data_IF_101251261095
#
_entry.id   IF_101251261095
#
_cell.length_a   1.000
_cell.length_b   1.000
_cell.length_c   1.000
_cell.angle_alpha   90.00
_cell.angle_beta   90.00
_cell.angle_gamma   90.00
#
_symmetry.space_group_name_H-M   'P 1'
#
loop_
_entity.id
_entity.type
_entity.pdbx_description
1 polymer ?
#
# COMPACT_ATOMS: atom_id res chain seq x y z
N UNK A 1 40.65 -0.53 -32.03
CA UNK A 1 39.92 -1.58 -31.55
C UNK A 1 39.69 -0.96 -30.06
N UNK A 2 40.87 -0.30 -29.22
CA UNK A 2 40.56 -0.09 -28.15
C UNK A 2 39.45 0.91 -27.77
N UNK A 3 39.31 1.76 -28.99
CA UNK A 3 37.95 2.76 -28.88
C UNK A 3 36.82 2.47 -29.02
N UNK A 4 36.56 1.25 -30.02
CA UNK A 4 35.61 0.57 -30.09
C UNK A 4 35.13 -0.15 -28.65
N UNK A 5 35.91 -0.88 -28.57
CA UNK A 5 35.85 -1.47 -26.71
C UNK A 5 35.26 -0.82 -25.97
N UNK A 6 36.16 0.16 -25.65
CA UNK A 6 35.45 1.35 -23.93
C UNK A 6 34.24 1.65 -24.70
N UNK A 7 33.80 2.28 -26.02
CA UNK A 7 32.56 2.38 -26.44
C UNK A 7 31.62 1.78 -25.74
N UNK A 8 31.68 0.29 -26.15
CA UNK A 8 30.91 -0.99 -25.92
C UNK A 8 30.46 -1.30 -24.66
N UNK A 9 31.37 -1.21 -23.95
CA UNK A 9 31.53 -1.33 -22.07
C UNK A 9 30.83 -0.12 -21.60
N UNK A 10 31.11 0.95 -22.03
CA UNK A 10 30.38 2.30 -21.31
C UNK A 10 28.73 2.15 -21.94
N UNK A 11 28.21 1.65 -22.86
CA UNK A 11 27.13 1.73 -23.16
C UNK A 11 26.50 0.12 -22.47
N UNK A 12 26.95 -0.67 -22.10
CA UNK A 12 26.71 -1.76 -21.57
C UNK A 12 26.39 -1.12 -20.15
N UNK A 13 27.56 -0.12 -19.35
CA UNK A 13 26.98 0.11 -18.13
C UNK A 13 26.06 0.90 -17.84
N UNK A 14 25.98 1.89 -19.11
CA UNK A 14 24.98 2.94 -18.97
C UNK A 14 23.40 2.08 -19.06
N UNK A 15 23.30 0.84 -19.68
CA UNK A 15 22.02 0.03 -19.21
C UNK A 15 22.07 -0.21 -18.12
N UNK A 16 23.14 -1.49 -17.78
CA UNK A 16 22.88 -1.68 -16.44
C UNK A 16 22.62 -0.14 -15.16
N UNK A 17 23.28 0.38 -14.98
CA UNK A 17 22.90 1.90 -14.23
C UNK A 17 21.47 2.36 -14.34
N UNK A 18 20.79 2.33 -15.48
CA UNK A 18 19.92 2.86 -15.75
C UNK A 18 18.86 1.86 -15.03
N UNK A 19 18.78 0.20 -15.27
CA UNK A 19 18.13 -0.32 -14.49
C UNK A 19 18.27 -0.84 -13.45
N UNK A 20 19.09 -0.66 -12.95
CA UNK A 20 19.75 -0.57 -11.64
C UNK A 20 18.84 0.45 -10.75
N UNK A 21 18.56 2.11 -10.97
CA UNK A 21 18.02 2.97 -10.91
C UNK A 21 16.69 2.26 -10.80
N UNK A 22 16.41 1.76 -12.28
CA UNK A 22 14.89 1.52 -12.24
C UNK A 22 14.48 0.76 -11.18
N UNK A 23 15.06 -0.81 -11.10
CA UNK A 23 14.88 -1.63 -9.83
C UNK A 23 15.04 -0.83 -8.63
N UNK A 24 15.65 0.10 -8.16
CA UNK A 24 16.01 0.95 -6.99
C UNK A 24 14.41 1.25 -6.56
N UNK A 25 13.88 2.51 -7.66
CA UNK A 25 12.38 3.28 -7.59
C UNK A 25 11.42 2.34 -7.70
N UNK A 26 11.43 1.00 -8.31
CA UNK A 26 10.54 0.24 -8.14
C UNK A 26 10.02 -0.42 -6.65
N UNK A 27 11.43 -0.52 -6.18
CA UNK A 27 11.54 -1.21 -4.97
C UNK A 27 11.21 -0.70 -3.97
N UNK A 28 11.74 0.93 -3.67
CA UNK A 28 11.69 1.91 -2.91
C UNK A 28 10.22 1.96 -2.54
N UNK A 29 9.21 2.33 -4.02
CA UNK A 29 7.98 2.36 -4.22
C UNK A 29 7.14 1.07 -3.75
N UNK A 30 7.57 -0.07 -3.85
CA UNK A 30 6.75 -1.32 -2.74
C UNK A 30 7.30 -0.95 -1.79
N UNK A 31 8.17 -1.46 -1.05
CA UNK A 31 8.18 -0.61 0.36
C UNK A 31 7.72 0.10 0.76
N UNK A 32 7.59 1.45 0.38
CA UNK A 32 6.79 2.78 1.22
C UNK A 32 5.00 2.49 0.55
N UNK A 33 4.53 1.41 -0.36
CA UNK A 33 3.37 1.28 -0.15
C UNK A 33 3.07 -0.30 0.36
N UNK A 34 3.81 -0.99 0.42
CA UNK A 34 3.44 -2.58 1.00
C UNK A 34 3.79 -2.46 2.19
N UNK A 35 5.27 -2.53 2.83
CA UNK A 35 5.88 -2.65 4.00
C UNK A 35 6.14 -1.86 4.91
N UNK A 36 5.98 -0.43 4.58
CA UNK A 36 6.08 0.86 5.43
C UNK A 36 5.21 0.81 6.53
N UNK A 37 3.89 0.45 5.82
CA UNK A 37 2.54 0.93 6.38
C UNK A 37 1.68 2.19 5.92
N UNK A 38 2.48 2.63 5.76
CA UNK A 38 2.33 4.14 5.48
C UNK A 38 1.19 4.75 4.73
N UNK A 39 1.11 3.67 3.42
CA UNK A 39 -0.36 4.00 2.73
C UNK A 39 -1.68 3.30 3.12
N UNK A 40 -1.58 2.17 3.63
CA UNK A 40 -2.78 1.90 4.88
C UNK A 40 -3.12 2.60 5.88
N UNK A 41 -1.84 3.11 6.39
CA UNK A 41 -2.33 4.20 7.91
C UNK A 41 -3.15 5.56 7.37
N UNK A 42 -2.77 5.99 5.73
CA UNK A 42 -2.93 6.91 5.42
C UNK A 42 -5.20 6.92 5.12
N UNK A 43 -4.84 5.48 4.87
CA UNK A 43 -6.55 4.77 4.51
C UNK A 43 -6.82 4.92 6.17
N UNK A 44 -6.59 3.75 7.00
CA UNK A 44 -7.12 3.92 8.40
C UNK A 44 -7.55 5.63 9.02
N UNK A 45 -6.67 6.24 8.84
CA UNK A 45 -6.94 7.33 9.39
C UNK A 45 -7.72 8.47 9.05
N UNK A 46 -7.77 8.13 7.62
CA UNK A 46 -8.82 8.99 6.71
C UNK A 46 -10.45 9.23 7.60
N UNK A 47 -10.76 9.70 7.53
CA UNK A 47 -12.26 10.11 8.44
C UNK A 47 -13.49 9.99 7.76
N UNK A 48 -12.82 10.10 6.13
CA UNK A 48 -13.83 9.59 5.22
C UNK A 48 -13.98 8.06 4.43
N UNK A 49 -12.70 7.62 5.03
CA UNK A 49 -12.72 6.08 5.02
C UNK A 49 -13.72 5.31 6.17
N UNK A 50 -13.28 5.99 7.09
CA UNK A 50 -13.49 5.58 8.70
C UNK A 50 -15.48 5.60 8.72
N UNK A 51 -16.14 6.26 8.01
CA UNK A 51 -17.40 7.28 7.47
C UNK A 51 -17.76 6.05 6.71
N UNK A 52 -17.28 6.08 5.57
CA UNK A 52 -18.17 4.89 4.61
C UNK A 52 -17.80 3.54 5.10
N UNK A 53 -16.99 2.89 6.09
CA UNK A 53 -17.21 1.92 6.57
C UNK A 53 -17.86 1.31 7.74
N UNK A 54 -18.34 2.84 8.48
CA UNK A 54 -19.20 2.79 9.47
C UNK A 54 -20.67 2.66 8.81
N UNK A 55 -20.90 3.51 7.93
CA UNK A 55 -22.53 3.40 7.28
C UNK A 55 -22.22 1.94 6.33
N UNK A 56 -21.45 1.02 5.86
CA UNK A 56 -21.61 -0.33 5.59
C UNK A 56 -21.69 -1.29 6.95
N UNK A 57 -21.45 -1.06 7.79
CA UNK A 57 -21.37 -1.79 9.43
C UNK A 57 -23.01 -1.35 9.05
N UNK A 58 -23.75 -0.17 9.36
CA UNK A 58 -24.52 -0.03 9.71
C UNK A 58 -25.97 -0.68 8.49
N UNK A 59 -25.45 -0.48 7.55
CA UNK A 59 -26.39 -1.23 6.34
C UNK A 59 -26.69 -2.30 6.61
N UNK A 60 -25.78 -3.00 6.74
CA UNK A 60 -25.13 -4.55 6.93
C UNK A 60 -26.17 -5.22 8.63
N UNK A 61 -26.27 -4.10 9.26
CA UNK A 61 -26.88 -4.48 10.70
C UNK A 61 -28.21 -3.79 10.72
N UNK A 62 -28.73 -3.21 9.82
CA UNK A 62 -30.41 -3.02 9.37
C UNK A 62 -30.81 -3.62 8.75
N UNK A 63 -30.01 -4.38 7.98
CA UNK A 63 -30.51 -5.90 7.06
C UNK A 63 -30.84 -7.13 8.62
N UNK A 64 -29.83 -7.24 9.07
CA UNK A 64 -30.11 -8.28 10.43
C UNK A 64 -31.10 -8.05 11.05
N UNK A 65 -31.26 -6.67 11.72
CA UNK A 65 -32.15 -5.81 12.51
C UNK A 65 -33.86 -6.36 11.83
N UNK A 66 -33.44 -6.44 10.61
CA UNK A 66 -35.33 -6.43 10.06
C UNK A 66 -35.08 -8.10 9.86
N UNK A 67 -34.22 -9.32 9.97
CA UNK A 67 -34.67 -10.04 9.97
C UNK A 67 -34.95 -10.70 11.51
N UNK A 68 -33.92 -10.22 12.61
CA UNK A 68 -33.88 -10.92 14.09
C UNK A 68 -35.12 -10.23 14.99
N UNK A 69 -35.34 -8.93 14.95
CA UNK A 69 -36.43 -8.26 15.31
C UNK A 69 -35.71 -7.59 16.01
N UNK A 70 -34.29 -7.22 16.49
CA UNK A 70 -33.86 -6.19 17.32
C UNK A 70 -33.47 -5.00 16.61
N UNK A 71 -33.82 -3.53 17.14
CA UNK A 71 -33.64 -2.69 16.86
C UNK A 71 -32.24 -2.55 15.98
N UNK A 72 -31.41 -2.16 15.39
CA UNK A 72 -30.23 -1.49 14.91
C UNK A 72 -29.59 -1.03 15.68
N UNK A 73 -30.01 0.18 16.25
CA UNK A 73 -29.20 0.87 17.51
C UNK A 73 -29.00 -0.01 18.99
N UNK A 74 -29.97 -0.69 18.86
CA UNK A 74 -29.37 -2.03 20.19
C UNK A 74 -28.14 -2.60 19.56
N UNK A 75 -28.58 -3.31 18.27
CA UNK A 75 -27.37 -4.09 18.14
C UNK A 75 -25.80 -3.46 17.81
N UNK A 76 -26.26 -2.27 17.79
CA UNK A 76 -24.89 -2.14 17.56
C UNK A 76 -24.73 -0.77 19.12
N UNK A 77 -24.91 -0.97 19.78
CA UNK A 77 -25.00 0.05 21.56
C UNK A 77 -23.67 -0.58 21.32
N UNK A 78 -22.87 0.46 22.22
CA UNK A 78 -21.39 0.53 22.50
C UNK A 78 -20.49 0.62 21.83
N UNK A 79 -20.91 0.16 20.14
CA UNK A 79 -19.51 0.75 18.94
C UNK A 79 -19.96 1.51 18.22
N UNK A 80 -18.76 2.55 18.79
CA UNK A 80 -18.92 3.46 17.75
C UNK A 80 -17.47 3.68 16.54
N UNK A 81 -17.57 5.41 16.37
CA UNK A 81 -16.76 5.59 15.44
C UNK A 81 -14.87 5.37 15.97
N UNK A 82 -14.48 6.06 17.36
CA UNK A 82 -13.35 5.77 17.76
C UNK A 82 -13.20 4.12 18.10
N UNK A 83 -13.87 3.47 18.34
CA UNK A 83 -14.04 1.56 18.73
C UNK A 83 -13.45 1.07 16.91
N UNK A 84 -14.24 1.72 16.34
CA UNK A 84 -13.98 1.54 14.90
C UNK A 84 -12.43 2.06 14.61
N UNK A 85 -12.14 2.87 14.87
CA UNK A 85 -10.81 3.41 13.81
C UNK A 85 -9.95 2.77 15.25
N UNK A 86 -9.78 2.27 16.22
CA UNK A 86 -8.69 1.64 17.01
C UNK A 86 -8.67 0.09 16.20
N UNK A 87 -9.98 -0.64 15.93
CA UNK A 87 -10.21 -1.52 15.40
C UNK A 87 -9.22 -1.19 13.87
N UNK A 88 -9.60 -0.58 12.90
CA UNK A 88 -8.61 -0.31 11.64
C UNK A 88 -7.21 -0.22 12.01
N UNK A 89 -6.93 0.78 12.96
CA UNK A 89 -5.65 0.91 13.46
C UNK A 89 -5.07 -0.45 13.32
N UNK A 90 -5.40 -1.58 14.44
CA UNK A 90 -4.93 -2.59 15.07
C UNK A 90 -4.73 -3.45 13.73
N UNK A 91 -5.84 -3.46 13.19
CA UNK A 91 -5.78 -4.03 12.02
C UNK A 91 -4.72 -4.06 10.92
N UNK A 92 -4.40 -2.68 10.52
CA UNK A 92 -3.24 -1.83 9.78
C UNK A 92 -2.34 -2.60 10.39
N UNK A 93 -1.82 -2.60 11.99
CA UNK A 93 -0.26 -2.80 11.96
C UNK A 93 -0.23 -4.67 12.07
N UNK A 94 -1.55 -5.55 12.23
CA UNK A 94 -0.91 -7.13 11.96
C UNK A 94 -0.94 -7.15 10.62
N UNK A 95 -1.75 -6.58 9.70
CA UNK A 95 -1.22 -6.70 8.48
C UNK A 95 0.09 -6.15 7.81
N UNK A 96 0.59 -5.41 8.35
CA UNK A 96 1.69 -4.75 8.40
C UNK A 96 2.97 -5.91 9.03
N UNK A 97 2.58 -6.22 10.12
CA UNK A 97 3.62 -7.17 10.95
C UNK A 97 3.32 -8.91 9.72
N UNK A 98 2.54 -8.68 9.69
CA UNK A 98 2.42 -10.13 8.37
C UNK A 98 3.21 -9.79 7.15
N UNK A 99 3.28 -8.52 6.50
CA UNK A 99 3.74 -8.52 4.98
C UNK A 99 5.45 -8.82 5.88
N UNK A 100 6.23 -8.00 6.82
CA UNK A 100 7.21 -8.08 7.16
C UNK A 100 7.52 -9.75 7.71
N UNK A 101 6.81 -10.47 7.88
CA UNK A 101 7.28 -11.87 8.09
C UNK A 101 7.49 -11.58 10.09
N UNK A 102 6.60 -10.76 10.84
CA UNK A 102 6.66 -10.76 12.15
C UNK A 102 5.42 -11.46 12.99
N UNK A 103 4.49 -11.93 11.39
CA UNK A 103 3.39 -12.80 12.05
C UNK A 103 3.29 -13.75 11.07
N UNK A 104 2.59 -14.94 11.12
CA UNK A 104 2.06 -15.99 10.39
C UNK A 104 1.03 -15.87 9.64
N UNK A 105 -0.20 -15.01 9.84
CA UNK A 105 -1.06 -14.42 9.79
C UNK A 105 -1.27 -13.25 9.99
N UNK A 106 -2.75 -12.74 9.54
CA UNK A 106 -3.26 -11.42 10.05
C UNK A 106 -4.36 -12.20 11.29
N UNK A 107 -3.93 -11.61 12.57
CA UNK A 107 -5.01 -11.53 13.60
C UNK A 107 -5.68 -10.17 13.37
N UNK A 108 -7.05 -10.19 13.25
CA UNK A 108 -8.03 -9.16 13.77
C UNK A 108 -9.12 -10.39 14.52
N UNK A 109 -9.48 -10.26 15.46
CA UNK A 109 -10.97 -10.20 16.10
C UNK A 109 -11.80 -9.61 16.75
N UNK A 110 -12.52 -9.41 16.48
CA UNK A 110 -13.91 -8.73 17.09
C UNK A 110 -14.34 -9.45 18.26
N UNK A 111 -14.33 -9.16 19.48
CA UNK A 111 -15.21 -9.82 20.76
C UNK A 111 -16.02 -10.21 20.14
N UNK A 112 -16.59 -11.81 19.94
CA UNK A 112 -17.77 -12.25 19.97
C UNK A 112 -19.29 -11.96 20.98
N UNK A 113 -18.64 -11.55 22.15
CA UNK A 113 -19.89 -11.57 23.26
C UNK A 113 -19.40 -9.90 23.54
N UNK A 114 -19.20 -8.88 22.62
CA UNK A 114 -19.22 -7.70 22.99
C UNK A 114 -20.20 -7.26 22.92
N UNK A 115 -21.39 -7.52 22.33
CA UNK A 115 -22.68 -7.07 22.29
C UNK A 115 -23.70 -7.80 22.71
N UNK A 116 -23.27 -9.34 23.84
CA UNK A 116 -24.46 -9.73 24.77
C UNK A 116 -24.42 -9.20 25.66
N UNK A 117 -23.66 -8.08 26.26
CA UNK A 117 -24.54 -7.31 27.59
C UNK A 117 -25.86 -6.25 27.12
N UNK A 118 -26.01 -5.14 26.01
CA UNK A 118 -26.77 -4.95 25.68
C UNK A 118 -27.78 -4.99 25.34
N UNK A 119 -27.71 -6.57 23.92
CA UNK A 119 -28.90 -7.45 24.09
C UNK A 119 -29.84 -8.13 25.22
N UNK A 120 -28.43 -8.56 26.05
CA UNK A 120 -29.68 -8.80 27.15
C UNK A 120 -30.30 -7.70 27.91
N UNK A 121 -29.62 -6.70 28.45
CA UNK A 121 -30.25 -5.91 28.57
C UNK A 121 -31.53 -5.25 27.52
N UNK A 122 -31.83 -5.33 26.80
CA UNK A 122 -33.00 -5.18 25.68
C UNK A 122 -34.01 -6.26 26.14
N UNK A 123 -33.32 -7.56 25.75
CA UNK A 123 -34.13 -9.12 25.94
C UNK A 123 -35.15 -8.73 27.37
N UNK A 124 -34.26 -8.51 28.37
CA UNK A 124 -34.68 -8.15 29.65
C UNK A 124 -35.59 -7.03 30.19
N UNK A 125 -35.62 -5.71 29.34
CA UNK A 125 -36.46 -4.54 29.14
C UNK A 125 -37.78 -5.11 28.31
N UNK A 126 -37.69 -6.02 27.40
CA UNK A 126 -38.69 -6.22 26.33
C UNK A 126 -39.66 -7.14 27.25
N UNK A 127 -39.18 -8.28 28.13
CA UNK A 127 -39.68 -9.22 29.46
C UNK A 127 -40.74 -8.62 30.01
N UNK A 128 -39.99 -7.58 30.57
CA UNK A 128 -40.68 -6.70 31.64
C UNK A 128 -41.65 -6.18 31.03
N UNK A 129 -41.60 -5.58 29.81
CA UNK A 129 -42.42 -4.73 29.53
C UNK A 129 -43.70 -5.67 29.32
N UNK A 130 -43.95 -7.02 28.61
CA UNK A 130 -44.55 -7.66 27.95
C UNK A 130 -44.86 -8.91 29.33
N UNK A 131 -44.55 -8.98 30.58
CA UNK A 131 -44.71 -9.34 31.72
C UNK A 131 -44.56 -11.32 31.38
N UNK A 132 -43.75 -11.51 30.92
CA UNK A 132 -42.76 -12.67 30.49
C UNK A 132 -41.16 -13.07 31.18
N UNK A 133 -41.12 -14.31 31.47
CA UNK A 133 -39.47 -14.39 31.66
C UNK A 133 -38.95 -15.24 30.65
N UNK A 134 -37.96 -14.46 30.46
CA UNK A 134 -36.75 -14.66 28.88
C UNK A 134 -36.52 -16.15 29.24
N UNK A 135 -36.50 -17.48 28.03
CA UNK A 135 -36.43 -18.47 27.72
C UNK A 135 -34.64 -19.05 27.92
N UNK A 136 -34.13 -19.53 28.29
CA UNK A 136 -32.84 -20.14 27.99
C UNK A 136 -32.54 -20.15 26.04
N UNK A 137 -33.40 -20.16 25.78
CA UNK A 137 -33.80 -20.53 23.89
C UNK A 137 -33.00 -19.14 23.80
N UNK A 138 -33.80 -17.92 24.75
CA UNK A 138 -33.85 -16.76 23.90
C UNK A 138 -32.24 -16.06 24.45
N UNK A 139 -31.78 -16.47 25.28
CA UNK A 139 -30.56 -16.26 25.47
C UNK A 139 -29.32 -16.73 24.59
N UNK A 140 -29.90 -18.12 24.03
CA UNK A 140 -28.76 -18.69 22.87
C UNK A 140 -28.76 -17.52 21.74
N UNK A 141 -30.06 -17.23 21.58
CA UNK A 141 -30.23 -16.74 20.39
C UNK A 141 -29.54 -15.26 20.46
N UNK A 142 -29.28 -14.57 21.82
CA UNK A 142 -28.50 -13.69 21.95
C UNK A 142 -26.88 -13.76 21.86
N UNK A 143 -27.11 -14.90 22.02
CA UNK A 143 -25.68 -15.32 21.90
C UNK A 143 -25.19 -15.50 20.13
N UNK A 144 -25.68 -15.96 19.61
CA UNK A 144 -25.99 -15.95 18.01
C UNK A 144 -25.95 -14.88 17.72
N UNK A 145 -27.00 -14.07 17.56
CA UNK A 145 -26.91 -12.43 17.43
C UNK A 145 -25.91 -11.30 17.70
N UNK A 146 -25.41 -11.44 18.81
CA UNK A 146 -23.75 -11.50 18.87
C UNK A 146 -22.97 -11.14 18.10
N UNK A 147 -22.60 -12.98 17.83
CA UNK A 147 -21.81 -13.35 16.81
C UNK A 147 -21.73 -13.09 15.60
N UNK A 148 -23.02 -12.82 15.31
CA UNK A 148 -23.38 -12.85 13.91
C UNK A 148 -23.04 -11.17 13.53
N UNK A 149 -23.27 -9.93 14.73
CA UNK A 149 -22.87 -8.71 14.88
C UNK A 149 -21.98 -8.37 14.54
N UNK A 150 -20.81 -8.85 15.46
CA UNK A 150 -19.27 -9.25 15.22
C UNK A 150 -18.76 -9.58 13.98
N UNK A 151 -19.08 -10.40 13.14
CA UNK A 151 -18.87 -11.35 12.19
C UNK A 151 -19.02 -9.77 11.31
N UNK A 152 -20.09 -9.35 10.82
CA UNK A 152 -20.22 -8.49 10.28
C UNK A 152 -19.48 -6.95 10.32
N UNK A 153 -19.04 -6.41 11.23
CA UNK A 153 -18.09 -5.66 11.65
C UNK A 153 -16.01 -6.08 10.96
N UNK A 154 -16.10 -7.30 11.75
CA UNK A 154 -14.85 -8.05 11.02
C UNK A 154 -15.15 -7.86 9.51
N UNK A 155 -16.02 -8.54 8.86
CA UNK A 155 -16.12 -8.38 7.39
C UNK A 155 -15.75 -7.14 6.71
N UNK A 156 -16.08 -5.60 7.70
CA UNK A 156 -15.94 -4.77 7.04
C UNK A 156 -14.75 -3.97 7.35
N UNK A 157 -13.99 -3.99 8.45
CA UNK A 157 -12.84 -3.87 8.84
C UNK A 157 -11.49 -5.14 8.18
N UNK A 158 -11.86 -6.07 7.96
CA UNK A 158 -10.98 -6.90 6.82
C UNK A 158 -10.59 -6.56 4.76
N UNK A 159 -9.98 -5.29 5.25
CA UNK A 159 -9.84 -4.36 3.81
C UNK A 159 -9.11 -5.89 2.75
N UNK A 160 -9.77 -5.77 1.98
CA UNK A 160 -9.41 -6.53 0.66
C UNK A 160 -9.38 -8.52 1.30
N UNK A 161 -10.07 -8.54 2.19
CA UNK A 161 -10.03 -9.98 2.84
C UNK A 161 -9.19 -10.53 3.38
N UNK A 162 -8.11 -9.75 3.56
CA UNK A 162 -6.64 -10.23 3.64
C UNK A 162 -6.67 -10.92 5.04
N UNK A 163 -7.55 -10.97 5.86
CA UNK A 163 -7.31 -11.94 6.70
C UNK A 163 -7.78 -13.24 6.43
N UNK A 164 -8.63 -13.59 5.46
CA UNK A 164 -8.48 -15.13 4.65
C UNK A 164 -7.66 -15.18 3.63
N UNK A 165 -6.96 -14.60 2.53
CA UNK A 165 -6.14 -14.94 1.78
C UNK A 165 -4.98 -15.01 2.46
N UNK A 166 -4.75 -14.44 3.72
CA UNK A 166 -3.16 -14.82 4.42
C UNK A 166 -2.93 -16.25 4.77
N UNK A 167 -4.24 -16.64 4.75
CA UNK A 167 -3.92 -18.59 4.60
C UNK A 167 -4.06 -19.13 3.64
N UNK A 168 -4.43 -18.37 2.41
CA UNK A 168 -4.41 -19.28 1.04
C UNK A 168 -2.70 -19.61 0.68
N UNK A 169 -2.17 -20.74 0.31
CA UNK A 169 -1.20 -21.28 -0.05
C UNK A 169 -0.35 -19.96 -1.34
N UNK A 170 -1.22 -19.91 -2.23
CA UNK A 170 -1.04 -19.01 -3.27
C UNK A 170 -0.50 -17.41 -3.15
N UNK A 171 -1.49 -17.36 -1.77
CA UNK A 171 -0.94 -15.65 -1.27
C UNK A 171 0.26 -15.64 -0.50
N UNK A 172 0.51 -16.93 0.07
CA UNK A 172 1.66 -17.00 0.93
C UNK A 172 2.58 -17.24 0.05
N UNK A 173 2.80 -17.65 -1.64
CA UNK A 173 3.66 -17.70 -2.69
C UNK A 173 4.06 -16.40 -3.08
N UNK A 174 2.94 -15.57 -3.04
CA UNK A 174 2.92 -14.10 -3.91
C UNK A 174 3.91 -13.38 -2.66
N UNK A 175 2.91 -13.33 -1.54
CA UNK A 175 4.12 -12.54 -0.21
C UNK A 175 5.30 -13.02 -0.21
N UNK A 176 5.86 -14.05 -0.16
CA UNK A 176 7.45 -14.00 0.16
C UNK A 176 8.07 -13.53 -1.95
N UNK A 177 7.71 -13.99 -2.71
CA UNK A 177 8.10 -13.03 -3.73
C UNK A 177 8.12 -11.50 -3.86
N UNK A 178 6.93 -11.27 -3.35
CA UNK A 178 7.09 -9.87 -3.06
C UNK A 178 7.97 -9.44 -2.24
N UNK A 179 8.10 -9.88 -0.70
CA UNK A 179 9.09 -9.62 -0.04
C UNK A 179 10.22 -9.78 -0.65
N UNK A 180 10.79 -10.68 -1.24
CA UNK A 180 12.34 -10.99 -1.45
C UNK A 180 12.40 -9.85 -2.55
N UNK A 181 11.60 -9.22 -4.22
CA UNK A 181 11.60 -8.52 -4.18
C UNK A 181 11.98 -6.86 -4.01
N UNK A 182 11.10 -6.82 -2.57
CA UNK A 182 11.41 -5.86 -1.28
C UNK A 182 12.93 -5.69 -0.71
N UNK A 183 13.43 -6.83 -1.22
CA UNK A 183 15.43 -6.96 -0.55
C UNK A 183 15.90 -6.41 -1.62
N UNK A 184 15.64 -6.39 -2.78
CA UNK A 184 16.46 -6.01 -3.87
C UNK A 184 16.92 -4.66 -3.86
N UNK A 185 16.24 -3.69 -2.99
CA UNK A 185 16.77 -2.46 -2.94
C UNK A 185 18.56 -2.08 -2.65
N UNK A 186 19.23 -2.81 -1.95
CA UNK A 186 20.58 -3.14 -1.46
C UNK A 186 21.13 -3.52 -2.21
N UNK A 187 20.72 -4.40 -3.24
CA UNK A 187 21.36 -5.13 -4.19
C UNK A 187 21.45 -3.88 -5.29
N UNK A 188 20.43 -3.12 -6.14
CA UNK A 188 20.24 -2.16 -6.61
C UNK A 188 21.39 -1.21 -6.62
N UNK A 189 21.65 -0.94 -4.91
CA UNK A 189 22.27 0.14 -4.96
C UNK A 189 23.66 -0.12 -5.04
N UNK A 190 23.75 -1.40 -4.63
CA UNK A 190 25.04 -1.68 -4.83
C UNK A 190 25.71 -2.00 -6.68
N UNK A 191 24.84 -2.12 -7.60
CA UNK A 191 24.97 -2.41 -8.86
C UNK A 191 25.19 -0.84 -9.70
N UNK A 192 24.11 0.60 -8.45
CA UNK A 192 24.65 1.28 -9.44
C UNK A 192 25.76 2.18 -9.02
N UNK A 193 26.39 1.98 -7.40
CA UNK A 193 27.50 2.35 -7.34
C UNK A 193 28.70 1.86 -7.96
N UNK A 194 28.45 0.66 -8.46
CA UNK A 194 29.62 -0.29 -9.73
C UNK A 194 29.77 0.44 -10.08
N UNK A 195 28.49 0.57 -11.45
CA UNK A 195 28.30 0.64 -12.29
C UNK A 195 29.02 2.78 -12.38
N UNK A 196 28.71 3.25 -11.80
CA UNK A 196 29.55 4.53 -11.51
C UNK A 196 30.72 4.36 -11.43
N UNK A 197 31.55 3.82 -10.46
CA UNK A 197 32.97 3.39 -10.46
C UNK A 197 33.20 3.21 -11.48
N UNK A 198 32.79 2.16 -12.20
CA UNK A 198 33.60 1.82 -13.52
C UNK A 198 33.53 2.59 -14.63
N UNK A 199 32.22 3.54 -15.18
CA UNK A 199 32.47 4.28 -15.56
C UNK A 199 33.56 5.33 -15.63
N UNK A 200 33.91 6.05 -14.38
CA UNK A 200 34.79 6.88 -13.87
C UNK A 200 35.81 5.95 -14.25
N UNK A 201 36.07 4.82 -13.71
CA UNK A 201 37.66 4.20 -13.62
C UNK A 201 37.84 4.18 -15.55
N UNK A 202 36.91 3.81 -16.45
CA UNK A 202 36.74 3.44 -17.95
C UNK A 202 37.32 5.14 -18.27
N UNK A 203 36.95 6.18 -18.38
CA UNK A 203 36.95 7.40 -18.88
C UNK A 203 38.34 8.01 -17.98
N UNK A 204 38.89 7.27 -17.07
CA UNK A 204 40.23 7.78 -16.53
C UNK A 204 39.68 9.38 -15.97
N UNK A 205 40.62 10.24 -16.52
CA UNK A 205 41.02 11.71 -16.64
C UNK A 205 39.57 12.60 -17.01
N UNK A 206 38.88 12.30 -18.13
CA UNK A 206 37.41 12.71 -18.99
C UNK A 206 36.36 12.36 -18.01
N UNK A 207 36.56 13.18 -16.82
CA UNK A 207 35.51 13.40 -15.77
C UNK A 207 34.10 14.04 -16.35
N UNK A 208 34.48 14.61 -17.67
CA UNK A 208 33.05 15.06 -18.14
C UNK A 208 32.38 14.30 -19.27
N UNK A 209 32.57 13.59 -19.65
CA UNK A 209 32.52 12.05 -20.45
C UNK A 209 31.89 11.05 -19.43
N UNK A 210 32.68 10.84 -18.24
CA UNK A 210 32.19 9.95 -17.59
C UNK A 210 30.63 10.33 -16.98
N UNK A 211 30.47 11.42 -16.00
CA UNK A 211 29.49 12.47 -15.80
C UNK A 211 28.13 12.22 -16.88
N UNK A 212 29.04 12.95 -17.64
CA UNK A 212 27.80 12.81 -19.03
C UNK A 212 26.90 11.62 -19.38
N UNK A 213 27.65 10.34 -19.24
CA UNK A 213 26.67 9.18 -19.43
C UNK A 213 26.05 8.72 -18.26
N UNK A 214 26.87 9.21 -17.05
CA UNK A 214 26.54 8.52 -15.80
C UNK A 214 24.58 9.61 -15.81
N UNK A 215 24.27 11.05 -16.14
CA UNK A 215 23.34 11.75 -15.91
C UNK A 215 22.92 11.44 -17.14
N UNK A 216 22.98 10.89 -18.17
CA UNK A 216 22.10 10.45 -19.66
C UNK A 216 21.46 8.98 -18.85
N UNK A 217 21.89 8.11 -18.06
CA UNK A 217 21.27 7.31 -17.63
C UNK A 217 20.56 7.44 -16.68
N UNK A 218 20.58 8.23 -15.55
CA UNK A 218 19.56 8.95 -14.59
C UNK A 218 18.36 9.58 -14.99
N UNK A 219 18.86 10.33 -16.25
CA UNK A 219 17.99 11.22 -16.88
C UNK A 219 16.97 10.16 -17.97
N UNK A 220 17.19 8.99 -18.47
CA UNK A 220 16.63 8.26 -18.85
C UNK A 220 16.06 7.71 -17.94
N UNK A 221 16.25 7.06 -16.86
CA UNK A 221 15.83 6.52 -15.71
C UNK A 221 14.37 7.17 -15.44
N UNK A 222 15.01 8.42 -15.38
CA UNK A 222 13.76 9.55 -14.22
C UNK A 222 12.40 9.79 -15.96
N UNK A 223 12.63 9.64 -17.01
CA UNK A 223 11.54 9.40 -18.17
C UNK A 223 10.71 8.29 -18.24
N UNK A 224 11.84 6.86 -17.76
CA UNK A 224 11.06 6.20 -18.29
C UNK A 224 10.16 5.86 -16.94
N UNK A 225 10.16 6.44 -16.05
CA UNK A 225 9.26 5.88 -14.73
C UNK A 225 8.40 7.08 -14.46
N UNK A 226 8.75 8.02 -15.10
CA UNK A 226 7.79 9.64 -14.96
C UNK A 226 6.48 9.74 -16.24
N UNK A 227 7.21 9.21 -17.67
CA UNK A 227 6.06 9.02 -18.42
C UNK A 227 5.40 8.10 -18.30
N UNK A 228 4.90 6.44 -18.12
CA UNK A 228 4.05 5.84 -17.57
C UNK A 228 3.18 6.64 -16.64
N UNK A 229 3.66 7.27 -15.09
CA UNK A 229 2.73 7.46 -14.16
C UNK A 229 1.92 8.44 -14.52
N UNK A 230 2.54 9.70 -15.22
CA UNK A 230 2.00 10.73 -15.99
C UNK A 230 0.52 9.80 -16.73
N UNK A 231 1.06 9.23 -17.51
CA UNK A 231 0.15 8.21 -18.41
C UNK A 231 -1.08 7.47 -17.57
N UNK A 232 -0.69 6.67 -16.87
CA UNK A 232 -1.64 5.89 -15.93
C UNK A 232 -2.39 7.19 -14.94
N UNK A 233 -1.83 8.28 -14.48
CA UNK A 233 -2.65 9.14 -13.55
C UNK A 233 -3.93 10.23 -14.82
N UNK A 234 -3.55 10.67 -15.84
CA UNK A 234 -4.34 10.94 -17.14
C UNK A 234 -5.39 9.91 -17.16
N UNK A 235 -5.35 8.61 -17.39
CA UNK A 235 -6.51 7.50 -17.67
C UNK A 235 -7.54 7.38 -16.52
N UNK A 236 -7.40 7.62 -15.37
CA UNK A 236 -8.21 7.46 -14.41
C UNK A 236 -8.41 5.93 -14.04
N UNK A 237 -7.60 4.94 -14.21
CA UNK A 237 -8.04 3.71 -13.95
C UNK A 237 -9.06 3.73 -13.24
N UNK A 238 -8.83 3.83 -11.83
CA UNK A 238 -9.62 3.91 -10.71
C UNK A 238 -10.63 4.05 -10.85
N UNK A 239 -11.11 4.91 -12.13
CA UNK A 239 -12.71 5.52 -11.68
C UNK A 239 -13.29 4.02 -12.83
N UNK A 240 -12.75 3.38 -13.51
CA UNK A 240 -12.82 2.51 -14.55
C UNK A 240 -13.15 0.79 -13.53
N UNK A 241 -12.57 0.86 -12.61
CA UNK A 241 -12.53 -0.11 -12.15
C UNK A 241 -14.01 -0.59 -11.27
N UNK A 242 -15.00 -1.49 -11.64
CA UNK A 242 -15.99 -1.75 -11.33
C UNK A 242 -16.40 -2.16 -9.78
N UNK A 243 -15.45 -1.24 -8.97
CA UNK A 243 -15.42 -1.99 -7.48
C UNK A 243 -17.51 -1.39 -6.97
N UNK A 244 -17.91 -1.91 -6.42
CA UNK A 244 -19.16 -1.96 -5.88
C UNK A 244 -19.05 -1.10 -4.42
N UNK A 245 -18.32 -1.84 -3.72
CA UNK A 245 -18.07 -1.03 -2.45
C UNK A 245 -17.47 0.08 -2.22
N UNK A 246 -18.08 1.12 -1.71
CA UNK A 246 -17.48 2.36 -1.98
C UNK A 246 -15.92 3.32 -1.14
N UNK A 247 -16.17 2.10 0.33
CA UNK A 247 -14.60 1.88 0.95
C UNK A 247 -13.21 1.54 0.18
N UNK A 248 -14.30 0.05 -0.55
CA UNK A 248 -12.91 -0.94 -1.20
C UNK A 248 -12.51 0.15 -1.87
N UNK A 249 -13.77 1.02 -3.02
CA UNK A 249 -12.63 1.67 -4.02
C UNK A 249 -12.46 3.23 -3.13
N UNK A 250 -12.39 3.50 -2.70
CA UNK A 250 -11.35 4.63 -1.70
C UNK A 250 -10.41 4.18 -1.32
N UNK A 251 -10.18 2.90 -0.82
CA UNK A 251 -8.97 2.54 -0.31
C UNK A 251 -8.20 2.09 -1.89
N UNK A 252 -8.83 1.76 -2.50
CA UNK A 252 -7.89 1.30 -4.06
C UNK A 252 -7.36 2.28 -4.53
N UNK A 253 -8.48 3.73 -4.28
CA UNK A 253 -8.16 4.85 -5.11
C UNK A 253 -7.11 5.66 -4.75
N UNK A 254 -6.97 5.53 -3.08
CA UNK A 254 -5.86 6.19 -2.50
C UNK A 254 -4.74 5.50 -2.28
N UNK A 255 -4.66 3.88 -2.52
CA UNK A 255 -3.20 3.09 -2.46
C UNK A 255 -2.87 3.27 -4.09
N UNK A 256 -3.35 3.32 -5.37
CA UNK A 256 -2.93 3.30 -6.78
C UNK A 256 -2.21 5.06 -6.35
N UNK A 257 -3.34 6.14 -6.24
CA UNK A 257 -2.88 7.63 -6.27
C UNK A 257 -1.54 7.42 -5.58
N UNK A 258 -1.29 7.05 -4.28
CA UNK A 258 -0.26 7.32 -2.75
C UNK A 258 1.10 6.54 -4.03
N UNK A 259 0.84 5.02 -4.70
CA UNK A 259 1.61 4.39 -5.28
C UNK A 259 2.46 5.54 -6.40
N UNK A 260 1.30 5.88 -7.29
CA UNK A 260 1.96 6.81 -9.03
C UNK A 260 2.39 7.86 -8.34
N UNK A 261 1.97 8.78 -7.16
CA UNK A 261 2.66 9.61 -7.03
C UNK A 261 4.01 9.71 -6.49
N UNK A 262 4.47 8.78 -5.40
CA UNK A 262 5.32 8.77 -4.70
C UNK A 262 6.36 7.96 -5.95
N UNK A 263 6.24 7.18 -6.82
CA UNK A 263 6.84 6.44 -7.81
C UNK A 263 7.27 8.28 -9.06
N UNK A 264 5.87 9.02 -9.37
CA UNK A 264 6.42 9.95 -10.34
C UNK A 264 7.18 11.09 -9.15
N UNK A 265 7.02 11.25 -7.95
CA UNK A 265 8.52 12.30 -7.52
C UNK A 265 9.26 12.33 -7.51
N UNK A 266 9.50 10.60 -7.20
CA UNK A 266 11.18 10.17 -7.59
C UNK A 266 11.78 10.35 -9.10
N UNK A 267 10.56 9.92 -9.74
CA UNK A 267 11.02 10.04 -11.38
C UNK A 267 11.23 11.59 -11.72
N UNK A 268 10.61 12.21 -11.36
CA UNK A 268 11.05 14.08 -11.83
C UNK A 268 12.49 14.31 -11.00
N UNK A 269 12.23 14.23 -9.60
CA UNK A 269 13.44 14.69 -8.82
C UNK A 269 14.80 14.13 -9.60
N UNK A 270 14.77 12.74 -10.17
CA UNK A 270 15.60 11.96 -10.80
C UNK A 270 15.96 12.93 -12.43
N UNK A 271 15.00 13.19 -12.66
CA UNK A 271 15.02 14.16 -14.09
C UNK A 271 15.47 15.09 -14.38
N UNK A 272 14.92 15.94 -12.88
CA UNK A 272 15.43 17.38 -12.31
C UNK A 272 17.28 17.37 -12.50
N UNK A 273 17.25 16.46 -11.26
CA UNK A 273 18.49 16.72 -10.84
C UNK A 273 19.76 16.12 -12.24
N UNK A 274 19.46 15.04 -13.11
CA UNK A 274 20.14 14.74 -13.92
C UNK A 274 20.27 15.66 -15.07
N UNK A 275 19.18 16.62 -15.54
CA UNK A 275 19.04 17.62 -16.31
C UNK A 275 19.64 18.35 -16.09
N UNK A 276 20.01 19.16 -14.58
CA UNK A 276 21.00 20.05 -14.08
C UNK A 276 22.70 19.09 -14.62
N UNK A 277 22.66 18.09 -14.27
CA UNK A 277 24.04 17.26 -13.99
C UNK A 277 24.98 17.24 -15.64
N UNK A 278 23.26 17.30 -16.45
CA UNK A 278 23.95 17.31 -17.73
C UNK A 278 24.30 18.49 -18.53
N UNK A 279 23.23 19.53 -18.11
CA UNK A 279 24.00 20.64 -18.29
C UNK A 279 25.42 21.41 -17.89
N UNK A 280 26.32 21.22 -16.47
CA UNK A 280 27.31 21.15 -16.03
C UNK A 280 28.16 20.58 -16.86
N UNK A 281 27.88 19.55 -16.98
CA UNK A 281 29.08 17.95 -18.21
C UNK A 281 29.23 18.47 -19.26
N UNK A 282 28.07 19.14 -19.66
CA UNK A 282 28.11 19.78 -20.98
C UNK A 282 28.92 21.25 -21.06
N UNK A 283 28.74 21.97 -20.75
CA UNK A 283 29.47 23.31 -19.98
C UNK A 283 31.05 22.80 -19.60
N UNK A 284 31.43 21.79 -18.97
CA UNK A 284 32.79 21.60 -18.41
C UNK A 284 33.67 20.90 -19.67
N UNK A 285 32.71 20.23 -20.91
CA UNK A 285 33.60 19.68 -22.12
C UNK A 285 33.75 20.48 -22.97
N UNK A 286 32.43 22.00 -22.90
CA UNK A 286 33.16 22.87 -23.86
C UNK A 286 33.90 23.59 -23.53
N UNK A 287 34.34 24.05 -21.47
CA UNK A 287 35.19 24.98 -21.52
C UNK A 287 36.57 24.37 -21.51
N UNK A 288 36.71 23.28 -21.77
CA UNK A 288 37.95 22.39 -22.19
C UNK A 288 38.44 22.68 -23.72
N UNK A 289 37.35 22.65 -24.52
CA UNK A 289 37.50 23.09 -25.89
C UNK A 289 38.06 23.82 -26.33
N UNK A 290 37.87 25.27 -25.38
CA UNK A 290 38.19 26.32 -25.76
C UNK A 290 39.34 27.23 -25.09
N UNK A 291 40.02 26.41 -24.20
CA UNK A 291 41.33 26.33 -23.73
C UNK A 291 42.30 25.51 -24.18
N UNK A 292 42.25 25.01 -25.46
CA UNK A 292 43.24 23.89 -26.22
C UNK A 292 42.94 24.88 -27.50
#
# INVERSE_FOLDING_TARGET
MKKIFKTIISIILCVLLTTGILVFVVVSTLNAAIFSGNFLSDISDSQDYSNMVMSAIQKDVEAQSSYVGIPADVLLEGFDKEILQVKLNEYVKTTVDFLNYRADFIQMDFPDDFFIPPLTAFLESEASANDYIPTDEQYKLIEEVSWDTSKIIEKHIDLFQLKLLSKATFFKELHHRLYFAGQMGLPALWVILICISCLFMLHGFDTGSALFLQFTSFWTAGCLISIPMIVLGSLQLTTRLAIETPYLKYAVDTVLTNVSDFALFLGILLFILSSIGLTISFFKKYCIYLDN
#
